data_IF_207138485348
#
_entry.id   IF_207138485348
#
_cell.length_a   1.000
_cell.length_b   1.000
_cell.length_c   1.000
_cell.angle_alpha   90.00
_cell.angle_beta   90.00
_cell.angle_gamma   90.00
#
_symmetry.space_group_name_H-M   'P 1'
#
loop_
_entity.id
_entity.type
_entity.pdbx_description
1 polymer ?
#
# COMPACT_ATOMS: atom_id res chain seq x y z
N UNK A 1 18.35 -4.68 6.59
CA UNK A 1 17.60 -4.88 6.55
C UNK A 1 16.99 -5.33 5.26
N UNK A 2 15.79 -5.74 4.83
CA UNK A 2 14.90 -6.27 3.54
C UNK A 2 14.64 -5.22 3.42
N UNK A 3 14.82 -4.87 1.97
CA UNK A 3 14.23 -3.81 1.57
C UNK A 3 14.41 -2.26 1.69
N UNK A 4 16.17 -1.93 2.11
CA UNK A 4 16.43 -0.82 2.54
C UNK A 4 16.10 0.58 1.32
N UNK A 5 16.48 0.38 0.02
CA UNK A 5 16.32 1.14 -1.00
C UNK A 5 14.75 1.77 -0.97
N UNK A 6 14.24 0.81 -0.64
CA UNK A 6 12.12 1.27 -0.58
C UNK A 6 12.40 1.84 0.59
N UNK A 7 12.65 2.02 2.21
CA UNK A 7 12.13 2.50 2.92
C UNK A 7 12.50 4.37 2.89
N UNK A 8 14.18 3.89 2.16
CA UNK A 8 14.27 5.56 2.15
C UNK A 8 13.92 6.45 0.88
N UNK A 9 12.89 5.66 0.40
CA UNK A 9 12.00 6.51 -1.04
C UNK A 9 10.53 6.75 -0.47
N UNK A 10 9.85 5.65 0.43
CA UNK A 10 8.82 5.87 0.52
C UNK A 10 8.11 5.95 2.12
N UNK A 11 9.01 6.11 2.87
CA UNK A 11 8.73 6.44 4.56
C UNK A 11 8.12 7.02 4.46
N UNK A 12 7.16 7.61 5.52
CA UNK A 12 6.93 9.26 6.25
C UNK A 12 7.62 9.73 7.06
N UNK A 13 9.09 10.09 6.83
CA UNK A 13 9.97 10.05 7.83
C UNK A 13 10.17 11.08 8.61
N UNK A 14 9.38 12.54 8.06
CA UNK A 14 8.99 13.55 8.69
C UNK A 14 8.07 13.01 10.01
N UNK A 15 7.27 12.48 9.54
CA UNK A 15 6.28 11.64 10.94
C UNK A 15 6.72 10.59 11.80
N UNK A 16 7.91 9.90 11.47
CA UNK A 16 8.44 8.88 11.99
C UNK A 16 10.01 8.95 12.93
N UNK A 17 10.98 8.81 11.96
CA UNK A 17 12.59 9.05 12.69
C UNK A 17 12.68 10.31 12.88
N UNK A 18 12.80 11.83 11.94
CA UNK A 18 12.96 12.67 11.63
C UNK A 18 12.46 13.53 12.54
N UNK A 19 11.10 13.05 12.82
CA UNK A 19 10.24 13.83 14.23
C UNK A 19 10.61 13.68 15.37
N UNK A 20 11.79 12.65 15.70
CA UNK A 20 11.98 11.70 16.81
C UNK A 20 13.87 12.47 17.00
N UNK A 21 14.24 13.26 16.16
CA UNK A 21 15.16 14.09 15.93
C UNK A 21 15.86 14.65 16.81
N UNK A 22 16.71 14.41 17.86
CA UNK A 22 17.10 15.44 18.82
C UNK A 22 17.67 16.75 18.36
N UNK A 23 18.47 17.26 16.84
CA UNK A 23 17.90 18.33 16.42
C UNK A 23 16.30 19.42 16.54
N UNK A 24 15.74 18.62 16.52
CA UNK A 24 14.56 19.08 15.78
C UNK A 24 13.56 19.01 17.44
N UNK A 25 13.95 18.16 18.35
CA UNK A 25 13.21 18.23 19.69
C UNK A 25 14.00 18.83 20.96
N UNK A 26 14.96 18.99 20.56
CA UNK A 26 15.22 19.69 21.65
C UNK A 26 16.36 20.97 21.35
N UNK A 27 16.46 20.91 20.03
CA UNK A 27 17.40 22.29 19.51
C UNK A 27 16.21 23.18 18.34
N UNK A 28 15.07 22.72 18.11
CA UNK A 28 14.59 23.72 17.80
C UNK A 28 14.72 23.72 16.34
N UNK A 29 16.43 23.23 15.88
CA UNK A 29 16.45 22.87 14.45
C UNK A 29 16.09 22.02 13.64
N UNK A 30 16.10 21.93 12.14
CA UNK A 30 15.93 21.22 11.22
C UNK A 30 16.44 19.82 11.52
N UNK A 31 15.61 18.55 11.24
CA UNK A 31 16.38 17.37 11.70
C UNK A 31 16.83 17.08 10.79
N UNK A 32 18.03 16.05 11.24
CA UNK A 32 19.05 15.53 10.24
C UNK A 32 17.63 14.56 9.33
N UNK A 33 18.46 14.65 7.78
CA UNK A 33 17.33 14.23 6.68
C UNK A 33 17.91 12.66 6.78
N UNK A 34 17.40 12.04 7.79
CA UNK A 34 17.62 10.60 7.53
C UNK A 34 16.83 9.92 6.35
N UNK A 35 15.84 10.17 6.05
CA UNK A 35 15.15 9.83 4.83
C UNK A 35 16.50 9.40 3.54
N UNK A 36 16.55 10.95 3.24
CA UNK A 36 17.58 11.00 1.89
C UNK A 36 18.89 10.27 2.43
N UNK A 37 19.29 10.27 3.46
CA UNK A 37 20.75 9.87 3.88
C UNK A 37 20.43 8.04 3.94
N UNK A 38 19.50 7.60 4.08
CA UNK A 38 18.83 6.09 4.08
C UNK A 38 18.89 5.74 2.76
N UNK A 39 18.12 6.56 1.72
CA UNK A 39 18.28 6.29 0.39
C UNK A 39 19.68 6.47 -0.46
N UNK A 40 20.58 7.62 -0.07
CA UNK A 40 21.69 7.97 -0.76
C UNK A 40 22.79 6.55 -0.16
N UNK A 41 22.43 5.77 1.06
CA UNK A 41 23.46 4.90 1.70
C UNK A 41 23.19 3.40 0.72
N UNK A 42 21.54 3.43 0.20
CA UNK A 42 20.85 2.08 -0.35
C UNK A 42 21.41 2.26 -2.06
N UNK A 43 21.60 3.63 -2.54
CA UNK A 43 21.96 3.93 -3.50
C UNK A 43 22.96 3.56 -4.28
N UNK A 44 24.28 4.03 -3.11
CA UNK A 44 25.60 4.29 -3.47
C UNK A 44 26.52 2.63 -3.12
N UNK A 45 25.20 2.04 -2.35
CA UNK A 45 25.91 0.24 -2.53
C UNK A 45 25.37 -0.44 -3.57
N UNK A 46 24.14 -0.18 -3.81
CA UNK A 46 23.56 -0.41 -5.47
C UNK A 46 25.01 -0.23 -6.38
N UNK A 47 25.06 1.02 -6.43
CA UNK A 47 25.80 1.47 -7.87
C UNK A 47 27.21 0.68 -7.68
N UNK A 48 27.55 1.23 -6.62
CA UNK A 48 29.15 0.87 -6.65
C UNK A 48 29.03 -0.82 -6.75
N UNK A 49 28.18 -1.74 -7.39
CA UNK A 49 28.65 -2.74 -7.42
C UNK A 49 28.98 -3.98 -6.31
N UNK A 50 29.09 -3.03 -5.19
CA UNK A 50 29.11 -4.11 -3.74
C UNK A 50 28.84 -4.61 -2.94
N UNK A 51 27.47 -4.71 -3.63
CA UNK A 51 26.31 -5.17 -2.85
C UNK A 51 26.10 -7.03 -2.29
N UNK A 52 25.99 -6.71 -0.91
CA UNK A 52 26.54 -7.98 -0.18
C UNK A 52 25.42 -9.04 -0.18
N UNK A 53 24.99 -10.21 -0.55
CA UNK A 53 24.04 -11.03 -0.28
C UNK A 53 24.23 -11.79 0.85
N UNK A 54 23.24 -10.93 1.86
CA UNK A 54 23.55 -11.72 3.19
C UNK A 54 24.00 -13.53 3.82
N UNK A 55 24.60 -14.04 4.63
CA UNK A 55 25.06 -15.54 5.01
C UNK A 55 23.63 -16.05 4.79
N UNK A 56 23.62 -17.15 4.45
CA UNK A 56 22.41 -17.68 5.05
C UNK A 56 22.82 -19.08 5.91
N UNK A 57 21.89 -19.25 6.86
CA UNK A 57 22.18 -20.74 7.78
C UNK A 57 22.06 -22.05 7.16
N UNK A 58 22.56 -23.21 7.45
CA UNK A 58 22.34 -24.14 6.75
C UNK A 58 20.89 -24.74 6.81
N UNK A 59 20.61 -25.48 6.05
CA UNK A 59 18.77 -25.74 5.59
C UNK A 59 18.50 -26.76 6.80
N UNK A 60 17.06 -26.38 7.88
CA UNK A 60 17.05 -26.98 8.80
C UNK A 60 15.50 -27.82 8.19
N UNK A 61 15.33 -27.82 7.26
CA UNK A 61 14.68 -28.84 7.13
C UNK A 61 12.71 -28.18 6.77
N UNK A 62 12.40 -27.25 7.19
CA UNK A 62 11.24 -26.97 7.60
C UNK A 62 10.91 -25.88 6.68
N UNK A 63 9.83 -26.55 6.20
CA UNK A 63 9.16 -25.66 5.29
C UNK A 63 8.06 -24.59 5.52
N UNK A 64 8.25 -23.29 5.21
CA UNK A 64 7.38 -22.35 5.66
C UNK A 64 6.45 -21.33 4.33
N UNK A 65 5.52 -21.26 4.53
CA UNK A 65 4.53 -20.28 3.49
C UNK A 65 4.36 -19.01 3.93
N UNK A 66 4.60 -18.27 2.79
CA UNK A 66 4.28 -16.60 3.11
C UNK A 66 3.39 -16.42 1.92
N UNK A 67 2.04 -15.94 2.30
CA UNK A 67 0.79 -15.31 1.61
C UNK A 67 1.00 -14.09 1.32
N UNK A 68 1.14 -14.01 0.30
CA UNK A 68 1.51 -12.23 -0.32
C UNK A 68 3.07 -12.02 -0.36
N UNK A 69 3.27 -11.05 -1.39
CA UNK A 69 4.74 -10.83 -1.74
C UNK A 69 4.87 -9.36 -1.24
N UNK A 70 4.21 -8.83 -0.83
CA UNK A 70 3.89 -7.23 -0.29
C UNK A 70 5.08 -6.64 0.78
N UNK A 71 5.54 -5.42 1.51
CA UNK A 71 6.75 -5.47 1.88
C UNK A 71 6.82 -6.03 3.51
N UNK A 72 5.25 -6.51 3.61
CA UNK A 72 5.44 -7.65 4.96
C UNK A 72 5.81 -8.75 4.75
N UNK A 73 5.41 -9.28 3.84
CA UNK A 73 5.41 -10.84 3.31
C UNK A 73 7.15 -10.83 3.02
N UNK A 74 8.12 -9.66 2.20
CA UNK A 74 9.62 -9.75 1.67
C UNK A 74 10.28 -9.70 2.90
N UNK A 75 9.39 -8.72 4.29
CA UNK A 75 10.60 -8.47 5.24
C UNK A 75 10.56 -10.01 6.23
N UNK A 76 9.58 -10.37 6.22
CA UNK A 76 9.17 -12.00 6.63
C UNK A 76 10.24 -12.93 6.32
N UNK A 77 10.11 -12.84 4.81
CA UNK A 77 10.50 -14.24 4.09
C UNK A 77 12.40 -14.49 4.26
N UNK A 78 12.83 -12.58 3.85
CA UNK A 78 14.06 -12.75 4.42
C UNK A 78 14.91 -13.08 5.49
N UNK A 79 13.68 -12.60 6.70
CA UNK A 79 14.22 -12.96 7.86
C UNK A 79 14.01 -14.43 8.52
N UNK A 80 13.27 -14.91 7.52
CA UNK A 80 12.86 -16.35 8.05
C UNK A 80 14.83 -17.63 7.16
N UNK A 81 14.71 -17.03 5.87
CA UNK A 81 15.70 -17.83 4.51
C UNK A 81 17.14 -17.40 5.35
N UNK A 82 17.31 -16.74 6.19
CA UNK A 82 18.64 -16.08 6.68
C UNK A 82 18.53 -17.29 7.80
N UNK A 83 17.86 -17.76 8.26
CA UNK A 83 17.71 -19.01 9.44
C UNK A 83 17.73 -20.34 8.99
N UNK A 84 17.56 -20.47 8.01
CA UNK A 84 17.95 -21.63 7.19
C UNK A 84 16.35 -22.63 6.67
N UNK A 85 15.34 -21.70 6.61
CA UNK A 85 14.08 -22.42 6.62
C UNK A 85 13.38 -21.94 4.88
N UNK A 86 13.20 -23.25 4.72
CA UNK A 86 12.98 -23.31 3.31
C UNK A 86 11.30 -22.77 3.05
N UNK A 87 11.57 -21.37 2.64
CA UNK A 87 10.58 -20.10 2.56
C UNK A 87 10.03 -20.13 0.72
N UNK A 88 8.60 -20.72 0.85
CA UNK A 88 8.04 -20.36 -0.23
C UNK A 88 6.89 -19.31 -0.17
N UNK A 89 6.97 -17.74 -1.26
CA UNK A 89 6.03 -16.81 -1.09
C UNK A 89 5.21 -16.83 -2.09
N UNK A 90 3.89 -17.23 -2.12
CA UNK A 90 2.57 -17.14 -2.74
C UNK A 90 2.48 -15.99 -3.30
N UNK A 91 2.20 -15.51 -4.31
CA UNK A 91 1.65 -13.98 -4.76
C UNK A 91 0.50 -14.32 -5.61
N UNK A 92 -0.62 -13.54 -5.58
CA UNK A 92 -2.03 -13.65 -6.27
C UNK A 92 -1.46 -13.49 -7.64
N UNK A 93 -1.14 -12.23 -7.72
CA UNK A 93 -0.59 -11.35 -9.06
C UNK A 93 0.64 -12.11 -9.89
N UNK A 94 0.81 -11.49 -11.20
CA UNK A 94 1.65 -11.93 -11.71
C UNK A 94 3.56 -11.44 -11.77
N UNK A 95 3.37 -10.04 -10.61
CA UNK A 95 4.73 -9.76 -10.46
C UNK A 95 4.26 -9.90 -8.50
N UNK A 96 5.85 -9.80 -8.24
CA UNK A 96 6.19 -10.03 -7.03
C UNK A 96 6.59 -8.09 -6.49
N UNK A 97 5.94 -8.22 -5.60
CA UNK A 97 6.15 -6.93 -4.25
C UNK A 97 4.63 -6.32 -4.34
N UNK A 98 3.69 -6.60 -4.09
CA UNK A 98 2.45 -6.09 -3.55
C UNK A 98 2.31 -4.53 -4.58
N UNK A 99 1.74 -4.13 -3.07
CA UNK A 99 1.33 -2.28 -3.27
C UNK A 99 2.97 -1.93 -3.62
N UNK A 100 4.58 -2.43 -3.37
CA UNK A 100 5.46 -1.68 -4.03
C UNK A 100 5.12 -1.49 -5.68
N UNK A 101 4.57 -2.51 -6.23
CA UNK A 101 4.62 -2.36 -7.88
C UNK A 101 3.52 -1.84 -8.32
N UNK A 102 2.07 -2.04 -7.73
CA UNK A 102 0.98 -2.41 -8.07
C UNK A 102 0.07 -0.81 -7.56
N UNK A 103 0.94 0.02 -6.37
CA UNK A 103 0.11 0.73 -6.02
C UNK A 103 1.43 2.03 -6.00
N UNK A 104 2.48 1.95 -5.91
CA UNK A 104 3.38 2.89 -6.05
C UNK A 104 3.84 3.25 -7.46
N UNK A 105 3.63 4.82 -7.70
CA UNK A 105 4.01 5.09 -9.07
C UNK A 105 5.81 5.02 -8.63
N UNK A 106 5.84 4.73 -10.26
CA UNK A 106 7.06 4.52 -10.42
C UNK A 106 8.15 6.11 -10.61
N UNK A 107 7.77 7.01 -10.53
CA UNK A 107 8.52 7.98 -9.97
C UNK A 107 8.07 8.45 -8.91
N UNK A 108 7.92 7.78 -7.61
CA UNK A 108 8.42 7.69 -6.41
C UNK A 108 9.10 6.35 -5.80
N UNK A 109 8.75 5.21 -6.69
CA UNK A 109 9.23 4.66 -6.46
C UNK A 109 9.79 2.99 -7.56
N UNK A 110 11.21 3.49 -8.28
CA UNK A 110 10.93 3.15 -9.56
C UNK A 110 11.01 1.25 -9.46
N UNK A 111 10.31 1.06 -10.28
CA UNK A 111 9.92 -1.01 -10.32
C UNK A 111 11.32 -1.37 -10.38
N UNK A 112 12.54 -0.82 -10.79
CA UNK A 112 13.78 -1.85 -11.05
C UNK A 112 14.71 -1.95 -9.72
N UNK A 113 14.58 -0.96 -8.68
CA UNK A 113 14.64 -0.83 -7.17
C UNK A 113 14.19 -1.95 -6.63
N UNK A 114 12.86 -2.02 -6.67
CA UNK A 114 11.95 -3.70 -6.02
C UNK A 114 12.49 -4.60 -6.83
N UNK A 115 12.80 -4.90 -8.04
CA UNK A 115 13.24 -6.14 -8.64
C UNK A 115 14.49 -6.69 -7.85
N UNK A 116 15.73 -5.66 -7.73
CA UNK A 116 16.65 -5.78 -7.05
C UNK A 116 16.30 -6.26 -5.58
N UNK A 117 15.75 -5.59 -4.51
CA UNK A 117 15.38 -6.51 -3.47
C UNK A 117 15.04 -7.78 -3.64
N UNK A 118 13.84 -7.65 -4.67
CA UNK A 118 13.57 -9.33 -4.54
C UNK A 118 14.76 -9.95 -5.12
N UNK A 119 15.10 -9.73 -6.17
CA UNK A 119 16.65 -10.62 -6.75
C UNK A 119 17.35 -10.98 -5.65
N UNK A 120 17.83 -10.47 -4.76
CA UNK A 120 18.46 -10.64 -3.13
C UNK A 120 17.65 -11.98 -2.58
N UNK A 121 16.88 -11.51 -2.54
CA UNK A 121 15.76 -12.79 -1.62
C UNK A 121 15.85 -13.74 -2.20
N UNK A 122 15.51 -14.07 -3.45
CA UNK A 122 15.67 -15.22 -4.97
C UNK A 122 17.11 -15.69 -4.64
N UNK A 123 18.25 -14.92 -4.43
CA UNK A 123 19.64 -15.54 -4.62
C UNK A 123 19.98 -16.20 -3.22
N UNK A 124 19.35 -15.93 -1.99
CA UNK A 124 18.89 -16.11 -0.65
C UNK A 124 18.20 -17.78 -0.89
N UNK A 125 17.68 -17.81 -1.71
CA UNK A 125 16.69 -19.31 -2.22
C UNK A 125 15.43 -18.77 -1.64
N UNK A 126 14.88 -18.24 -1.30
CA UNK A 126 13.46 -17.55 -1.10
C UNK A 126 12.86 -17.98 -2.64
N UNK A 127 11.82 -18.68 -2.46
CA UNK A 127 10.94 -19.69 -3.85
C UNK A 127 9.62 -18.81 -3.88
N UNK A 128 9.36 -17.83 -4.99
CA UNK A 128 8.33 -17.25 -5.17
C UNK A 128 7.14 -18.34 -5.90
N UNK A 129 6.22 -17.97 -6.02
CA UNK A 129 5.00 -18.42 -7.13
C UNK A 129 4.16 -17.40 -7.21
N UNK A 130 3.72 -17.03 -8.53
CA UNK A 130 3.04 -15.96 -8.84
C UNK A 130 1.69 -16.72 -9.51
N UNK A 131 0.51 -16.02 -10.02
CA UNK A 131 -0.85 -16.04 -9.96
C UNK A 131 -0.92 -17.02 -9.36
N UNK A 132 -0.96 -17.26 -8.29
CA UNK A 132 -1.06 -17.87 -6.94
C UNK A 132 -2.27 -17.59 -5.87
N UNK A 133 -3.51 -17.66 -5.79
CA UNK A 133 -4.71 -16.99 -4.81
C UNK A 133 -4.47 -18.35 -3.78
N UNK A 134 -4.08 -18.20 -2.53
CA UNK A 134 -3.91 -18.97 -1.40
C UNK A 134 -5.54 -19.10 -1.16
N UNK A 135 -6.40 -20.57 -0.73
CA UNK A 135 -7.72 -20.39 -0.50
C UNK A 135 -8.70 -20.76 -2.05
N UNK A 136 -7.76 -20.35 -3.07
CA UNK A 136 -8.09 -20.63 -4.45
C UNK A 136 -7.82 -21.61 -5.36
N UNK A 137 -6.72 -21.52 -5.25
CA UNK A 137 -5.91 -22.27 -6.26
C UNK A 137 -5.37 -23.54 -5.62
N UNK A 138 -5.34 -23.14 -4.19
CA UNK A 138 -4.96 -24.44 -3.19
C UNK A 138 -5.35 -24.33 -1.95
N UNK A 139 -5.71 -25.02 -1.02
CA UNK A 139 -6.18 -24.74 0.71
C UNK A 139 -4.86 -24.90 1.14
N UNK A 140 -5.03 -24.20 1.96
CA UNK A 140 -4.31 -24.24 3.36
C UNK A 140 -4.20 -26.12 3.81
N UNK A 141 -5.06 -26.73 3.92
CA UNK A 141 -4.91 -27.99 3.95
C UNK A 141 -3.92 -28.69 2.96
N UNK A 142 -4.06 -28.69 1.65
CA UNK A 142 -3.26 -28.67 0.33
C UNK A 142 -1.77 -28.28 0.85
N UNK A 143 -1.26 -26.63 1.22
CA UNK A 143 0.01 -26.88 1.89
C UNK A 143 0.12 -27.55 2.96
N UNK A 144 -0.16 -27.90 3.91
CA UNK A 144 0.28 -28.88 4.99
C UNK A 144 0.84 -29.83 4.57
N UNK A 145 -0.27 -30.55 3.60
CA UNK A 145 -0.07 -31.71 3.13
C UNK A 145 1.42 -31.86 2.26
N UNK A 146 1.41 -30.93 1.66
CA UNK A 146 2.74 -30.42 0.64
C UNK A 146 4.42 -30.63 2.13
N UNK A 147 3.42 -30.53 3.18
CA UNK A 147 4.78 -30.26 4.25
C UNK A 147 5.21 -29.05 4.85
N UNK A 148 4.60 -27.67 3.87
CA UNK A 148 4.17 -26.54 5.16
C UNK A 148 3.68 -26.43 6.50
N UNK A 149 4.81 -25.78 7.62
CA UNK A 149 4.78 -26.01 9.01
C UNK A 149 4.57 -24.93 9.38
N UNK A 150 4.34 -23.36 9.11
CA UNK A 150 4.30 -22.79 9.33
C UNK A 150 3.84 -21.49 8.22
N UNK A 151 2.75 -20.89 8.39
CA UNK A 151 1.83 -20.00 7.59
C UNK A 151 2.29 -18.27 8.08
N UNK A 152 2.57 -17.29 7.46
CA UNK A 152 2.50 -15.85 6.99
C UNK A 152 1.91 -15.40 6.15
N UNK A 153 0.40 -14.74 7.02
CA UNK A 153 -0.40 -14.13 5.86
C UNK A 153 0.01 -12.69 5.57
N UNK A 154 -0.04 -12.04 4.76
CA UNK A 154 0.88 -10.73 4.37
C UNK A 154 0.00 -10.33 2.90
N UNK A 155 -1.59 -10.89 2.93
CA UNK A 155 -2.24 -10.97 1.57
C UNK A 155 -2.82 -8.89 1.69
N UNK A 156 -2.46 -8.30 3.03
CA UNK A 156 -2.56 -6.35 2.55
C UNK A 156 -3.88 -6.41 2.57
N UNK A 157 -4.75 -5.36 2.41
CA UNK A 157 -5.62 -5.04 2.08
C UNK A 157 -5.99 -3.96 0.67
N UNK A 158 -6.75 -4.57 -0.20
CA UNK A 158 -6.31 -4.58 -1.86
C UNK A 158 -7.83 -4.05 -1.90
N UNK A 159 -9.09 -4.62 -0.87
CA UNK A 159 -10.46 -4.11 -1.94
C UNK A 159 -10.94 -2.66 -1.31
N UNK A 160 -11.16 -1.94 -2.51
CA UNK A 160 -11.51 -0.01 -2.31
C UNK A 160 -12.48 -0.14 -1.84
N UNK A 161 -12.31 0.92 -0.93
CA UNK A 161 -13.59 1.42 -0.35
C UNK A 161 -14.60 2.63 -1.48
N UNK A 162 -15.78 2.64 -1.24
CA UNK A 162 -16.25 3.48 -2.35
C UNK A 162 -17.31 4.31 -1.46
N UNK A 163 -17.76 5.58 -2.07
CA UNK A 163 -18.61 6.95 -1.36
C UNK A 163 -20.04 6.12 -1.17
N UNK A 164 -20.42 4.87 -1.88
CA UNK A 164 -22.03 4.46 -1.84
C UNK A 164 -23.08 6.04 -1.87
N UNK A 165 -22.50 6.48 -3.07
CA UNK A 165 -23.26 7.59 -3.81
C UNK A 165 -23.59 7.48 -5.17
N UNK A 166 -24.94 8.50 -5.53
CA UNK A 166 -25.59 8.01 -6.86
C UNK A 166 -24.26 8.35 -7.73
N UNK A 167 -24.32 7.20 -8.88
CA UNK A 167 -23.73 7.88 -10.46
C UNK A 167 -22.32 6.94 -10.10
N UNK A 168 -21.94 6.47 -9.09
CA UNK A 168 -20.63 5.49 -8.38
C UNK A 168 -20.05 4.56 -9.35
N UNK A 169 -21.32 3.70 -10.15
CA UNK A 169 -21.00 2.92 -11.46
C UNK A 169 -20.96 3.52 -12.83
N UNK A 170 -20.82 4.96 -13.10
CA UNK A 170 -20.72 5.20 -14.28
C UNK A 170 -19.09 4.65 -14.63
N UNK A 171 -19.12 4.55 -16.19
CA UNK A 171 -17.93 4.74 -16.66
C UNK A 171 -17.04 6.03 -16.27
N UNK A 172 -16.04 5.16 -16.49
CA UNK A 172 -14.84 6.88 -16.02
C UNK A 172 -15.07 6.55 -14.18
N UNK A 173 -15.63 6.30 -13.36
CA UNK A 173 -15.41 6.00 -12.46
C UNK A 173 -14.49 4.97 -11.57
N UNK A 174 -13.67 5.22 -11.09
CA UNK A 174 -12.26 4.04 -11.02
C UNK A 174 -12.12 4.31 -9.49
N UNK A 175 -11.57 2.93 -8.80
CA UNK A 175 -10.86 2.74 -7.77
C UNK A 175 -9.87 3.43 -7.61
N UNK A 176 -8.75 3.94 -6.97
CA UNK A 176 -7.29 4.52 -7.25
C UNK A 176 -6.74 3.16 -6.97
N UNK A 177 -6.90 1.85 -6.55
CA UNK A 177 -6.28 0.67 -6.77
C UNK A 177 -6.29 0.57 -8.23
N UNK A 178 -7.50 0.21 -8.63
CA UNK A 178 -7.67 -0.59 -10.52
C UNK A 178 -7.04 0.82 -10.96
N UNK A 179 -7.50 2.19 -10.82
CA UNK A 179 -6.28 2.87 -11.40
C UNK A 179 -4.61 3.09 -11.90
N UNK A 180 -4.31 3.04 -10.52
CA UNK A 180 -2.62 2.75 -10.18
C UNK A 180 -2.37 1.46 -10.63
N UNK A 181 -3.10 0.33 -10.46
CA UNK A 181 -2.65 -0.98 -11.20
C UNK A 181 -2.22 -0.95 -12.43
N UNK A 182 -3.72 -0.16 -13.21
CA UNK A 182 -3.34 -0.12 -14.76
C UNK A 182 -2.29 0.35 -14.82
N UNK A 183 -1.82 1.75 -14.81
CA UNK A 183 -0.61 2.24 -14.73
C UNK A 183 0.67 1.78 -14.38
N UNK A 184 0.86 1.41 -13.30
CA UNK A 184 1.85 1.25 -12.75
C UNK A 184 2.23 -0.18 -12.90
N UNK A 185 1.43 -1.64 -13.21
CA UNK A 185 1.56 -2.83 -12.95
C UNK A 185 1.54 -3.52 -14.68
N UNK A 186 0.14 -2.87 -15.12
CA UNK A 186 -0.46 -3.51 -16.35
C UNK A 186 -0.01 -2.46 -18.12
N UNK A 187 1.58 -1.37 -17.56
CA UNK A 187 2.12 -0.54 -17.67
C UNK A 187 0.49 0.35 -19.06
N UNK A 188 -0.28 0.30 -18.77
CA UNK A 188 -1.10 1.66 -19.48
C UNK A 188 -1.05 3.09 -19.61
N UNK A 189 -0.28 3.26 -19.17
CA UNK A 189 0.51 4.82 -19.71
C UNK A 189 0.99 4.68 -21.45
N UNK A 190 1.89 3.07 -21.22
CA UNK A 190 1.79 2.69 -22.72
C UNK A 190 0.72 2.92 -23.82
N UNK A 191 0.97 3.56 -25.04
CA UNK A 191 -0.32 3.09 -25.80
C UNK A 191 -0.64 2.05 -26.50
N UNK A 192 0.41 1.27 -26.34
CA UNK A 192 0.13 -0.42 -27.23
C UNK A 192 0.07 -1.47 -25.73
N UNK A 193 -0.21 -0.88 -24.71
CA UNK A 193 -1.08 -1.85 -23.90
C UNK A 193 -2.40 -2.24 -23.97
N UNK A 194 -2.08 -3.69 -23.74
CA UNK A 194 -3.25 -4.65 -23.69
C UNK A 194 -4.81 -4.15 -22.77
N UNK A 195 -3.67 -3.67 -21.55
CA UNK A 195 -4.84 -2.74 -20.75
C UNK A 195 -5.06 -1.30 -20.84
N UNK A 196 -5.84 -0.43 -21.10
CA UNK A 196 -5.73 0.38 -21.22
C UNK A 196 -6.78 1.27 -20.22
N UNK A 197 -6.22 2.65 -20.38
CA UNK A 197 -6.64 3.50 -19.23
C UNK A 197 -7.14 4.75 -19.92
N UNK A 198 -8.48 5.09 -19.32
CA UNK A 198 -8.79 6.65 -20.29
C UNK A 198 -7.98 7.44 -19.52
N UNK A 199 -7.81 8.00 -20.15
CA UNK A 199 -6.81 9.80 -20.30
C UNK A 199 -7.97 10.56 -20.15
N UNK A 200 -8.29 11.05 -19.23
CA UNK A 200 -8.89 12.57 -18.64
C UNK A 200 -8.54 13.41 -18.94
N UNK A 201 -9.25 14.60 -19.54
CA UNK A 201 -8.46 15.85 -19.42
C UNK A 201 -9.00 16.73 -18.31
N UNK A 202 -10.03 16.44 -17.46
CA UNK A 202 -10.80 16.83 -16.31
C UNK A 202 -10.92 15.48 -15.01
N UNK A 203 -9.42 15.48 -14.62
CA UNK A 203 -9.34 14.01 -13.62
C UNK A 203 -9.42 14.62 -12.63
N UNK A 204 -10.61 14.18 -11.87
CA UNK A 204 -10.92 14.39 -10.38
C UNK A 204 -10.69 13.49 -9.37
N UNK A 205 -9.89 13.55 -8.51
CA UNK A 205 -9.34 12.41 -7.34
C UNK A 205 -10.31 12.83 -6.23
N UNK A 206 -10.79 12.24 -5.60
CA UNK A 206 -11.77 11.81 -4.22
C UNK A 206 -10.71 11.53 -2.77
N UNK A 207 -10.20 12.01 -2.11
CA UNK A 207 -9.12 11.48 -0.91
C UNK A 207 -8.21 12.53 -0.58
N UNK A 208 -7.35 12.66 0.22
CA UNK A 208 -6.32 13.20 0.91
C UNK A 208 -5.18 12.12 1.39
N UNK A 209 -4.84 11.14 0.90
CA UNK A 209 -3.77 10.46 1.45
C UNK A 209 -3.19 10.25 0.33
N UNK A 210 -1.61 9.18 0.62
CA UNK A 210 -0.79 9.19 -0.02
C UNK A 210 -1.12 8.50 -1.64
N UNK A 211 -2.15 7.50 -1.58
CA UNK A 211 -2.98 7.38 -2.49
C UNK A 211 -3.69 7.83 -4.01
N UNK A 212 -4.30 8.71 -3.14
CA UNK A 212 -5.17 10.04 -3.66
C UNK A 212 -3.52 11.17 -4.11
N UNK A 213 -2.66 11.39 -3.44
CA UNK A 213 -1.56 12.08 -4.67
C UNK A 213 -0.74 11.28 -5.65
N UNK A 214 -0.71 10.10 -5.56
CA UNK A 214 -0.42 9.45 -6.17
C UNK A 214 -1.19 9.36 -7.73
N UNK A 215 -2.66 9.03 -7.31
CA UNK A 215 -3.42 9.08 -8.58
C UNK A 215 -3.50 10.40 -9.27
N UNK A 216 -3.73 11.76 -8.56
CA UNK A 216 -3.66 12.69 -9.15
C UNK A 216 -2.18 13.17 -9.80
N UNK A 217 -1.40 12.77 -9.43
CA UNK A 217 0.08 13.21 -9.95
C UNK A 217 -0.22 12.08 -11.44
N UNK A 218 0.06 10.80 -11.07
CA UNK A 218 -0.32 9.65 -12.19
C UNK A 218 -0.92 10.15 -13.26
N UNK A 219 -2.47 11.35 -12.78
CA UNK A 219 -3.24 11.67 -14.24
C UNK A 219 -2.96 12.85 -14.64
N UNK A 220 -2.19 13.86 -14.05
CA UNK A 220 -1.41 14.77 -14.53
C UNK A 220 -0.40 14.22 -15.59
N UNK A 221 0.60 13.48 -15.53
CA UNK A 221 1.77 12.78 -15.87
C UNK A 221 1.04 11.93 -17.08
N UNK A 222 -0.04 11.50 -17.02
CA UNK A 222 -0.99 11.42 -18.40
C UNK A 222 -1.38 12.41 -19.14
N UNK A 223 -1.15 13.43 -19.08
CA UNK A 223 -1.79 14.20 -19.91
C UNK A 223 -2.74 14.94 -19.52
N UNK A 224 -3.42 14.63 -18.20
CA UNK A 224 -5.05 15.50 -17.65
C UNK A 224 -4.38 17.05 -17.86
N UNK A 225 -5.13 17.87 -18.34
CA UNK A 225 -5.24 19.47 -18.27
C UNK A 225 -5.61 20.19 -17.26
N UNK A 226 -6.77 19.46 -16.25
CA UNK A 226 -7.13 19.32 -15.16
C UNK A 226 -6.68 18.24 -13.85
N UNK A 227 -6.27 18.56 -12.90
CA UNK A 227 -5.87 17.30 -12.42
C UNK A 227 -6.49 17.76 -10.35
N UNK A 228 -7.50 17.38 -10.50
CA UNK A 228 -7.94 17.92 -9.01
C UNK A 228 -7.81 16.84 -7.83
N UNK A 229 -7.77 17.50 -6.98
CA UNK A 229 -7.81 16.62 -5.54
C UNK A 229 -9.35 17.50 -4.87
N UNK A 230 -10.03 16.60 -4.57
CA UNK A 230 -11.43 17.00 -3.54
C UNK A 230 -10.73 16.10 -2.43
N UNK A 231 -11.25 16.76 -1.95
CA UNK A 231 -10.66 16.63 0.50
C UNK A 231 -11.91 17.40 1.13
N UNK A 232 -12.69 16.51 1.81
CA UNK A 232 -13.95 16.69 2.47
C UNK A 232 -13.49 17.30 3.96
N UNK A 233 -12.25 17.63 3.91
CA UNK A 233 -11.71 18.34 5.30
C UNK A 233 -10.41 19.51 4.64
N UNK A 234 -9.95 20.39 5.42
CA UNK A 234 -8.77 20.98 5.37
C UNK A 234 -7.50 20.52 4.80
N UNK A 235 -6.62 21.51 4.26
CA UNK A 235 -5.00 20.41 3.84
C UNK A 235 -4.91 20.32 4.84
N UNK A 236 -4.53 20.96 5.80
CA UNK A 236 -3.86 19.78 7.34
C UNK A 236 -4.39 18.98 8.05
N UNK A 237 -5.37 18.36 7.91
CA UNK A 237 -5.67 17.47 8.42
C UNK A 237 -5.78 16.37 6.98
N UNK A 238 -4.91 16.36 5.87
CA UNK A 238 -4.69 15.29 4.97
C UNK A 238 -3.42 14.09 5.79
N UNK A 239 -3.61 13.03 5.60
CA UNK A 239 -3.44 12.06 5.77
C UNK A 239 -1.90 12.01 5.20
N UNK A 240 -1.76 12.00 4.01
CA UNK A 240 -0.68 12.24 3.16
C UNK A 240 0.56 13.03 3.71
N UNK A 241 1.92 12.48 3.26
CA UNK A 241 2.92 13.35 3.72
C UNK A 241 2.86 14.38 2.62
N UNK A 242 3.89 15.10 3.61
CA UNK A 242 3.67 16.97 3.55
C UNK A 242 4.47 16.76 1.76
N UNK A 243 5.88 16.09 1.57
CA UNK A 243 6.82 16.17 0.54
C UNK A 243 5.37 16.09 -0.71
N UNK A 244 5.08 14.88 -0.80
CA UNK A 244 4.30 14.19 -1.25
C UNK A 244 2.60 15.20 -1.86
N UNK A 245 2.36 16.22 -1.04
CA UNK A 245 1.27 17.03 -1.01
C UNK A 245 2.00 18.38 -1.66
N UNK A 246 3.71 18.93 -1.56
CA UNK A 246 4.25 19.82 -2.16
C UNK A 246 4.13 19.33 -3.25
N UNK A 247 4.87 18.03 -3.81
CA UNK A 247 4.86 17.58 -4.94
C UNK A 247 3.92 17.85 -6.33
N UNK A 248 2.67 17.33 -5.36
CA UNK A 248 1.61 17.01 -6.43
C UNK A 248 1.21 18.96 -6.86
N UNK A 249 1.31 20.10 -5.52
CA UNK A 249 1.31 21.54 -6.40
C UNK A 249 2.16 22.27 -7.21
N UNK A 250 3.97 21.22 -7.03
CA UNK A 250 5.03 21.78 -8.01
C UNK A 250 4.42 21.69 -9.19
N UNK A 251 3.85 19.86 -9.19
CA UNK A 251 3.23 19.52 -10.87
C UNK A 251 2.14 20.37 -11.14
N UNK A 252 0.99 21.18 -10.09
CA UNK A 252 0.36 22.02 -10.77
C UNK A 252 -0.93 21.48 -10.68
N UNK A 253 -1.13 20.25 -9.35
CA UNK A 253 -2.33 19.59 -9.68
C UNK A 253 -3.19 20.70 -8.28
N UNK A 254 -4.70 20.59 -9.14
CA UNK A 254 -5.42 21.52 -7.82
C UNK A 254 -5.86 20.65 -6.78
N UNK A 255 -6.20 21.63 -5.82
CA UNK A 255 -6.43 21.09 -4.67
C UNK A 255 -7.81 22.05 -3.97
N UNK A 256 -9.14 21.41 -4.05
CA UNK A 256 -10.36 21.54 -3.71
C UNK A 256 -11.04 20.84 -2.42
N UNK A 257 -10.07 21.70 -1.61
CA UNK A 257 -10.36 21.49 -0.26
C UNK A 257 -11.76 21.86 0.38
N UNK A 258 -12.14 21.14 1.54
CA UNK A 258 -13.55 21.66 2.44
C UNK A 258 -14.75 21.20 1.49
N UNK A 259 -14.60 19.95 0.60
CA UNK A 259 -15.74 19.68 -0.57
C UNK A 259 -15.52 18.42 -0.64
N UNK A 260 -16.91 17.68 -0.34
CA UNK A 260 -17.39 16.14 -0.25
C UNK A 260 -18.21 16.16 -1.50
N UNK A 261 -17.95 14.98 -2.45
CA UNK A 261 -18.68 14.32 -3.65
C UNK A 261 -19.97 13.89 -2.74
N UNK A 262 -20.86 14.65 -3.46
CA UNK A 262 -22.37 13.89 -3.48
C UNK A 262 -22.98 12.78 -4.38
N UNK A 263 -22.80 12.93 -5.45
CA UNK A 263 -23.13 12.53 -6.63
C UNK A 263 -22.25 12.60 -8.19
N UNK A 264 -22.22 11.79 -8.90
CA UNK A 264 -21.19 11.43 -10.11
C UNK A 264 -22.25 11.72 -11.31
N UNK A 265 -22.60 12.45 -12.16
CA UNK A 265 -23.37 12.57 -13.03
C UNK A 265 -22.72 12.11 -13.99
N UNK A 266 -23.62 11.28 -15.07
CA UNK A 266 -23.18 11.18 -16.44
C UNK A 266 -24.00 11.17 -17.41
N UNK A 267 -23.18 11.56 -18.79
CA UNK A 267 -24.03 11.84 -20.17
C UNK A 267 -24.65 10.72 -20.31
N UNK A 268 -25.55 10.87 -21.27
CA UNK A 268 -26.52 9.89 -22.26
C UNK A 268 -25.84 8.43 -22.61
N UNK A 269 -25.07 8.53 -22.77
CA UNK A 269 -23.49 7.29 -22.89
C UNK A 269 -23.17 6.50 -21.58
N UNK A 270 -23.83 6.99 -20.28
CA UNK A 270 -23.42 6.59 -19.15
C UNK A 270 -22.05 6.73 -18.67
N UNK A 271 -21.08 7.47 -19.04
CA UNK A 271 -19.79 7.83 -18.98
C UNK A 271 -20.11 9.14 -17.80
N UNK A 272 -19.08 9.23 -17.03
CA UNK A 272 -19.28 10.60 -16.19
C UNK A 272 -18.80 11.72 -16.88
N UNK A 273 -19.37 13.30 -16.44
CA UNK A 273 -18.98 14.41 -17.18
C UNK A 273 -19.22 15.01 -16.13
N UNK A 274 -19.55 14.78 -14.71
CA UNK A 274 -19.92 15.99 -14.12
C UNK A 274 -19.61 15.41 -12.29
N UNK A 275 -18.85 16.04 -11.69
CA UNK A 275 -19.31 15.43 -9.91
C UNK A 275 -19.81 16.95 -9.30
N UNK A 276 -21.12 16.68 -8.41
CA UNK A 276 -22.00 17.20 -7.98
C UNK A 276 -21.32 17.14 -6.82
N UNK A 277 -20.47 18.19 -5.47
CA UNK A 277 -20.11 18.41 -4.75
C UNK A 277 -20.55 19.17 -3.60
N UNK A 278 -20.60 19.08 -2.34
CA UNK A 278 -21.04 19.93 -1.40
C UNK A 278 -19.75 20.50 -0.52
N UNK A 279 -19.82 21.67 -0.42
CA UNK A 279 -19.00 22.64 1.11
C UNK A 279 -18.70 21.88 2.19
N UNK A 280 -17.98 21.89 2.91
CA UNK A 280 -18.13 21.41 4.35
C UNK A 280 -17.23 22.10 4.98
N UNK A 281 -17.50 22.71 6.51
CA UNK A 281 -16.99 23.03 7.41
C UNK A 281 -16.13 21.71 7.96
N UNK A 282 -15.36 22.75 9.34
CA UNK A 282 -14.66 21.53 10.10
C UNK A 282 -15.05 21.91 11.56
N UNK A 283 -15.66 21.12 11.97
CA UNK A 283 -16.56 20.67 13.47
C UNK A 283 -14.94 20.20 14.29
N UNK A 284 -16.03 19.49 15.82
CA UNK A 284 -15.02 19.32 16.60
C UNK A 284 -14.12 17.84 16.49
N UNK A 285 -13.01 17.87 16.41
CA UNK A 285 -12.05 16.39 16.02
C UNK A 285 -13.32 14.95 16.46
N UNK A 286 -12.36 14.37 15.43
CA UNK A 286 -12.94 12.68 15.76
C UNK A 286 -11.63 12.41 16.90
N UNK A 287 -12.17 10.47 16.73
CA UNK A 287 -11.39 9.65 17.61
C UNK A 287 -9.81 9.93 17.34
N UNK A 288 -9.53 10.33 15.77
CA UNK A 288 -8.89 10.35 15.14
C UNK A 288 -7.18 11.51 15.58
N UNK A 289 -8.15 12.44 16.01
CA UNK A 289 -7.57 13.77 16.57
C UNK A 289 -7.95 14.70 15.33
N UNK A 290 -8.35 14.66 14.23
CA UNK A 290 -8.95 15.59 13.09
C UNK A 290 -10.08 15.86 13.31
N UNK A 291 -10.52 17.18 13.14
CA UNK A 291 -11.32 17.77 12.86
C UNK A 291 -12.86 17.12 11.57
N UNK A 292 -13.91 16.95 12.52
CA UNK A 292 -14.68 16.46 11.99
C UNK A 292 -15.33 17.16 10.67
N UNK A 293 -15.17 17.04 9.12
CA UNK A 293 -16.44 17.55 8.14
C UNK A 293 -17.48 17.53 8.31
N UNK A 294 -18.35 18.62 8.62
CA UNK A 294 -19.78 18.86 8.62
C UNK A 294 -20.57 19.83 7.40
N UNK A 295 -21.36 18.98 6.91
CA UNK A 295 -21.91 19.65 5.21
C UNK A 295 -22.66 20.68 5.55
N UNK A 296 -22.35 22.01 4.90
CA UNK A 296 -22.91 22.91 4.80
C UNK A 296 -24.26 22.75 3.26
N UNK A 297 -25.20 23.12 4.70
CA UNK A 297 -26.98 22.58 3.25
C UNK A 297 -26.99 23.97 2.17
N UNK A 298 -27.03 23.44 1.37
CA UNK A 298 -27.47 24.71 0.31
C UNK A 298 -26.41 24.94 -0.56
N UNK A 299 -25.40 24.19 -0.19
CA UNK A 299 -23.89 24.42 -1.10
C UNK A 299 -23.10 24.06 -2.37
N UNK A 300 -24.34 22.95 -2.56
CA UNK A 300 -24.15 22.14 -3.58
C UNK A 300 -23.80 22.56 -5.23
N UNK A 301 -22.65 22.38 -5.83
CA UNK A 301 -21.87 22.82 -7.19
C UNK A 301 -21.44 21.90 -7.87
N UNK A 302 -21.11 22.15 -9.11
CA UNK A 302 -20.43 20.95 -10.22
C UNK A 302 -19.22 21.04 -10.77
N UNK A 303 -18.76 20.23 -10.74
CA UNK A 303 -16.95 20.05 -11.29
C UNK A 303 -16.99 19.19 -12.30
N UNK A 304 -16.46 19.62 -13.52
CA UNK A 304 -16.77 18.97 -14.59
C UNK A 304 -15.44 18.19 -14.32
N UNK A 305 -15.66 17.11 -14.61
CA UNK A 305 -15.40 15.22 -14.74
C UNK A 305 -15.58 14.29 -15.77
N UNK A 306 -14.10 13.96 -16.55
CA UNK A 306 -14.37 12.79 -17.70
C UNK A 306 -13.57 11.82 -16.96
N UNK A 307 -12.98 11.90 -15.72
CA UNK A 307 -12.42 10.55 -14.67
C UNK A 307 -12.71 11.00 -13.23
N UNK A 308 -12.94 10.60 -12.62
CA UNK A 308 -13.29 10.13 -11.12
C UNK A 308 -12.56 9.04 -10.26
N UNK A 309 -11.38 9.15 -9.79
CA UNK A 309 -10.77 8.25 -9.08
C UNK A 309 -10.57 8.43 -7.13
N UNK A 310 -11.79 7.20 -6.69
CA UNK A 310 -11.94 6.96 -5.87
C UNK A 310 -10.85 6.79 -5.25
N UNK A 311 -10.49 7.59 -3.63
CA UNK A 311 -8.95 7.08 -3.08
C UNK A 311 -9.51 7.01 -1.19
N UNK A 312 -10.72 6.86 -1.14
CA UNK A 312 -11.09 6.69 -0.16
C UNK A 312 -10.95 5.83 0.95
N UNK A 313 -9.77 4.91 0.67
CA UNK A 313 -9.40 3.55 1.82
C UNK A 313 -9.26 2.51 0.93
N UNK A 314 -8.98 1.96 1.83
CA UNK A 314 -8.97 0.20 1.09
C UNK A 314 -9.45 -0.60 2.64
N UNK A 315 -10.18 -2.23 2.04
CA UNK A 315 -9.99 -3.01 3.34
C UNK A 315 -9.51 -4.16 2.89
N UNK A 316 -9.03 -5.23 3.85
CA UNK A 316 -8.67 -6.16 3.74
C UNK A 316 -9.85 -7.07 2.84
N UNK A 317 -9.30 -7.98 1.86
CA UNK A 317 -9.40 -9.20 1.28
C UNK A 317 -9.95 -10.35 1.66
N UNK A 318 -10.67 -10.70 1.88
CA UNK A 318 -11.45 -11.73 2.56
C UNK A 318 -11.17 -13.15 2.35
N UNK A 319 -10.53 -14.01 1.40
CA UNK A 319 -10.19 -15.30 1.02
C UNK A 319 -9.97 -15.72 1.59
N UNK A 320 -8.47 -15.19 2.37
CA UNK A 320 -7.65 -16.30 2.81
C UNK A 320 -8.21 -15.83 4.66
N UNK A 321 -8.17 -15.09 5.26
CA UNK A 321 -9.31 -15.33 6.26
C UNK A 321 -10.48 -16.49 6.23
N UNK A 322 -10.99 -16.25 5.27
CA UNK A 322 -12.28 -17.37 5.07
C UNK A 322 -12.07 -18.24 4.48
N UNK A 323 -10.69 -18.71 4.22
CA UNK A 323 -10.14 -20.00 3.74
C UNK A 323 -9.37 -21.04 5.03
N UNK A 324 -9.46 -19.89 6.17
CA UNK A 324 -8.95 -20.81 7.38
C UNK A 324 -9.67 -21.10 8.60
N UNK A 325 -10.25 -22.52 8.75
CA UNK A 325 -11.05 -22.44 9.54
C UNK A 325 -10.83 -22.19 11.09
N UNK A 326 -11.28 -21.27 11.69
CA UNK A 326 -11.41 -20.78 13.37
C UNK A 326 -10.28 -19.81 13.51
N UNK A 327 -9.82 -19.01 11.88
CA UNK A 327 -9.40 -17.92 12.10
C UNK A 327 -9.70 -16.74 12.76
N UNK A 328 -9.66 -16.09 13.92
CA UNK A 328 -10.17 -14.76 14.19
C UNK A 328 -10.01 -13.63 13.58
N UNK A 329 -10.88 -12.80 13.14
CA UNK A 329 -10.92 -11.31 12.44
C UNK A 329 -11.81 -10.57 13.29
N UNK A 330 -11.30 -9.43 13.16
CA UNK A 330 -11.87 -7.86 13.34
C UNK A 330 -13.21 -7.75 12.73
N UNK A 331 -14.13 -6.72 13.13
CA UNK A 331 -15.25 -6.28 12.65
C UNK A 331 -14.82 -5.65 11.63
N UNK A 332 -13.91 -5.73 11.61
CA UNK A 332 -13.54 -4.47 10.04
C UNK A 332 -12.49 -5.91 9.01
N UNK A 333 -12.73 -7.00 9.01
CA UNK A 333 -12.03 -7.99 8.38
C UNK A 333 -10.50 -7.77 8.63
N UNK A 334 -10.01 -7.36 9.36
CA UNK A 334 -8.02 -7.42 9.59
C UNK A 334 -8.27 -8.98 10.51
N UNK A 335 -7.20 -9.34 10.71
CA UNK A 335 -6.66 -11.04 11.31
C UNK A 335 -6.55 -10.64 12.51
N UNK A 336 -6.79 -11.05 13.41
CA UNK A 336 -6.34 -10.97 15.34
C UNK A 336 -5.42 -11.47 15.31
N UNK A 337 -4.09 -10.67 15.84
CA UNK A 337 -2.78 -11.01 16.31
C UNK A 337 -2.22 -10.50 17.58
N UNK A 338 -1.91 -11.05 18.49
CA UNK A 338 -0.96 -10.61 19.59
C UNK A 338 0.14 -9.49 18.97
N UNK A 339 0.10 -8.65 19.21
CA UNK A 339 1.25 -7.25 18.80
C UNK A 339 2.45 -7.16 18.98
N UNK A 340 3.19 -8.24 19.81
CA UNK A 340 4.17 -8.73 20.41
C UNK A 340 4.61 -9.60 19.64
N UNK A 341 4.13 -10.65 19.47
CA UNK A 341 4.42 -11.84 18.45
C UNK A 341 4.07 -11.79 17.07
N UNK A 342 3.12 -10.67 16.82
CA UNK A 342 2.44 -10.97 15.45
C UNK A 342 1.63 -12.85 15.04
N UNK A 343 1.06 -13.48 15.94
CA UNK A 343 0.97 -14.49 15.94
C UNK A 343 -0.72 -14.68 16.19
N UNK A 344 -1.31 -15.31 15.90
CA UNK A 344 -3.05 -15.22 15.26
C UNK A 344 -3.55 -16.18 16.60
N UNK A 345 -4.86 -16.31 16.89
CA UNK A 345 -5.40 -17.59 17.72
C UNK A 345 -4.88 -18.85 17.28
N UNK A 346 -4.14 -19.20 16.05
CA UNK A 346 -3.80 -20.45 15.66
C UNK A 346 -2.24 -20.77 15.57
N UNK A 347 -1.46 -21.50 16.66
CA UNK A 347 -0.59 -21.58 16.67
C UNK A 347 1.02 -21.64 15.53
N UNK A 348 0.18 -22.26 14.36
CA UNK A 348 0.93 -22.23 13.08
C UNK A 348 0.59 -21.11 12.34
N UNK A 349 -0.50 -19.73 12.86
CA UNK A 349 -0.63 -18.90 11.80
C UNK A 349 0.11 -17.53 12.32
N UNK A 350 0.29 -16.75 11.37
CA UNK A 350 1.16 -15.22 11.92
C UNK A 350 0.28 -14.29 10.66
N UNK A 351 0.33 -13.09 11.17
CA UNK A 351 -0.19 -12.19 10.32
C UNK A 351 0.27 -11.14 10.18
N UNK A 352 0.18 -10.25 9.15
CA UNK A 352 1.62 -8.87 9.22
C UNK A 352 0.92 -7.79 8.16
N UNK A 353 1.42 -6.37 8.60
CA UNK A 353 1.29 -5.30 7.60
C UNK A 353 -0.42 -5.05 7.43
N UNK A 354 -0.81 -4.65 6.02
CA UNK A 354 -1.71 -4.30 6.50
C UNK A 354 -3.68 -4.89 6.26
N UNK A 355 -3.32 -6.48 6.04
CA UNK A 355 -4.00 -7.78 6.62
C UNK A 355 -4.63 -7.95 8.19
N UNK A 356 -3.48 -7.00 8.89
CA UNK A 356 -3.65 -6.64 10.43
C UNK A 356 -4.18 -5.41 10.94
N UNK A 357 -3.50 -4.53 10.22
CA UNK A 357 -3.20 -3.26 10.59
C UNK A 357 -4.44 -2.31 9.91
N UNK A 358 -4.68 -2.70 8.42
CA UNK A 358 -5.39 -1.70 7.32
C UNK A 358 -4.47 -1.01 7.07
N UNK A 359 -4.96 0.34 6.00
CA UNK A 359 -3.92 1.06 5.47
C UNK A 359 -2.77 1.60 6.31
N UNK A 360 -1.50 0.87 6.18
CA UNK A 360 -0.54 1.60 7.18
C UNK A 360 0.79 2.00 6.02
N UNK A 361 2.13 2.23 6.64
CA UNK A 361 3.56 2.27 5.80
C UNK A 361 4.44 1.05 5.76
N UNK A 362 5.08 0.92 4.95
CA UNK A 362 5.83 -0.07 4.31
C UNK A 362 6.64 -0.27 5.87
N UNK A 363 7.24 0.71 6.42
CA UNK A 363 8.10 0.45 7.35
C UNK A 363 7.36 -0.33 8.86
N UNK A 364 6.08 0.21 9.38
CA UNK A 364 5.32 -0.90 9.92
C UNK A 364 5.48 -2.16 9.63
N UNK A 365 4.83 -2.43 8.33
CA UNK A 365 4.48 -3.77 7.60
C UNK A 365 5.80 -4.80 7.71
N UNK A 366 7.29 -4.28 7.66
CA UNK A 366 8.05 -4.72 7.47
C UNK A 366 8.18 -5.51 8.80
N UNK A 367 8.31 -3.92 9.84
CA UNK A 367 8.41 -4.64 11.32
C UNK A 367 7.64 -5.65 11.76
N UNK A 368 6.27 -5.78 11.60
CA UNK A 368 5.30 -6.79 11.55
C UNK A 368 6.13 -8.58 11.26
N UNK A 369 6.55 -8.45 10.11
CA UNK A 369 7.32 -9.98 9.28
C UNK A 369 8.55 -10.04 10.89
N UNK A 370 9.23 -8.85 10.67
CA UNK A 370 10.33 -9.17 11.56
C UNK A 370 9.91 -9.75 12.68
N UNK A 371 9.09 -9.25 13.79
CA UNK A 371 8.35 -9.90 15.21
C UNK A 371 7.75 -10.97 14.26
N UNK A 372 6.93 -11.60 13.95
CA UNK A 372 6.77 -12.44 13.52
C UNK A 372 7.78 -14.07 12.78
N UNK A 373 9.09 -13.37 12.54
CA UNK A 373 9.79 -14.37 12.33
C UNK A 373 10.90 -14.68 13.36
N UNK A 374 10.78 -13.85 14.27
CA UNK A 374 11.67 -13.82 15.32
C UNK A 374 11.12 -14.94 16.56
N UNK A 375 9.65 -14.85 16.58
CA UNK A 375 8.40 -15.43 17.57
C UNK A 375 8.41 -16.76 16.41
N UNK A 376 8.32 -16.95 15.45
CA UNK A 376 7.97 -18.53 14.90
C UNK A 376 9.06 -18.87 14.82
N UNK A 377 10.45 -18.35 14.62
CA UNK A 377 11.26 -19.63 14.54
C UNK A 377 12.18 -19.67 15.93
N UNK A 378 11.26 -19.17 17.04
CA UNK A 378 11.63 -19.33 18.60
C UNK A 378 10.53 -20.26 18.76
N UNK A 379 9.41 -20.66 18.17
CA UNK A 379 8.27 -21.71 18.55
C UNK A 379 8.88 -23.14 17.98
N UNK A 380 9.31 -22.81 16.54
CA UNK A 380 10.10 -23.99 15.75
C UNK A 380 10.89 -24.65 15.87
N UNK A 381 12.14 -23.67 16.77
CA UNK A 381 12.75 -24.85 17.19
C UNK A 381 13.02 -25.33 18.40
N UNK A 382 11.81 -25.01 19.30
CA UNK A 382 11.31 -25.51 20.68
C UNK A 382 10.83 -27.01 20.58
#
# INVERSE_FOLDING_TARGET
SALPAVCGRVCPQEKQCESKCFYLQKMKKAPVAIGYLERFAADFERESGQMAIPEVAAPNGIKIAVIGSGPSGLSFAGDMVKRGYEVTVFEALHEIGGVLKYGIPEFRLPNHIVDVEIGNLKKMGVKFVTNFIVGMTESIEDLKKEGFKGFYVASGAGLPNFMNIPGENANGVLSSNEYLTRVNLMGADNEFSDTPVYRGKNVVVVGGGNTAMDSVRTAKRLGAERAMIVYRRSEEEMPARLEEVKHAKEEGCEFITLTNPVEYIADEKGRVKQVRVQKMELGEPDASGRRRPVPVEGSEYLIDADVVVVAVGVSPNPIVPRSVAGLEVSKKGTIVVNDATMQSNLPEFYAGGDIVRGGATVILAMGDGRRAAAHMDAQLRS
#
